data_IF_736578305755
#
_entry.id   IF_736578305755
#
_cell.length_a   1.000
_cell.length_b   1.000
_cell.length_c   1.000
_cell.angle_alpha   90.00
_cell.angle_beta   90.00
_cell.angle_gamma   90.00
#
_symmetry.space_group_name_H-M   'P 1'
#
loop_
_entity.id
_entity.type
_entity.pdbx_description
1 polymer ?
#
# COMPACT_ATOMS: atom_id res chain seq x y z
N UNK A 1 23.46 61.32 30.13
CA UNK A 1 23.53 59.79 30.96
C UNK A 1 22.92 58.98 29.65
N UNK A 2 22.68 57.95 28.86
CA UNK A 2 22.47 57.02 27.42
C UNK A 2 21.29 55.84 28.54
N UNK A 3 20.48 55.81 28.48
CA UNK A 3 19.60 54.67 28.96
C UNK A 3 19.05 53.80 27.74
N UNK A 4 20.05 53.08 27.70
CA UNK A 4 19.73 51.65 26.89
C UNK A 4 18.79 51.20 26.94
N UNK A 5 17.52 51.24 26.08
CA UNK A 5 16.09 50.59 26.15
C UNK A 5 16.29 49.15 25.55
N UNK A 6 16.77 48.44 26.65
CA UNK A 6 16.84 46.33 26.30
C UNK A 6 15.72 45.73 25.55
N UNK A 7 15.02 46.48 24.40
CA UNK A 7 13.75 45.48 23.19
C UNK A 7 13.90 44.51 23.50
N UNK A 8 13.26 43.49 24.41
CA UNK A 8 13.48 41.86 24.55
C UNK A 8 12.48 41.73 23.04
N UNK A 9 13.31 41.28 22.22
CA UNK A 9 12.41 40.51 21.00
C UNK A 9 12.35 39.19 21.26
N UNK A 10 11.01 39.09 21.74
CA UNK A 10 9.90 37.51 21.37
C UNK A 10 10.00 36.78 19.88
N UNK A 11 10.76 36.49 19.94
CA UNK A 11 11.21 35.64 18.82
C UNK A 11 10.26 34.06 18.62
N UNK A 12 9.18 34.47 18.31
CA UNK A 12 8.07 33.45 18.40
C UNK A 12 8.37 32.98 17.03
N UNK A 13 9.39 31.45 17.29
CA UNK A 13 9.43 30.59 16.30
C UNK A 13 8.35 29.40 16.38
N UNK A 14 7.22 29.99 16.02
CA UNK A 14 5.91 28.57 15.28
C UNK A 14 6.70 27.34 14.83
N UNK A 15 6.43 26.22 15.87
CA UNK A 15 6.72 24.80 15.95
C UNK A 15 5.74 24.63 14.62
N UNK A 16 6.16 25.02 13.58
CA UNK A 16 4.95 24.29 12.17
C UNK A 16 5.09 22.86 12.84
N UNK A 17 4.00 22.28 13.31
CA UNK A 17 3.43 21.37 13.33
C UNK A 17 3.35 20.35 12.02
N UNK A 18 4.45 20.02 12.44
CA UNK A 18 5.03 18.96 10.80
C UNK A 18 3.88 17.10 11.35
N UNK A 19 2.49 17.86 10.71
CA UNK A 19 1.52 16.99 10.12
C UNK A 19 1.91 15.64 9.56
N UNK A 20 2.64 14.50 9.98
CA UNK A 20 2.98 13.34 9.07
C UNK A 20 1.40 12.69 8.80
N UNK A 21 0.80 13.27 8.11
CA UNK A 21 -0.75 12.18 7.60
C UNK A 21 -0.62 10.91 7.19
N UNK A 22 0.08 10.02 8.06
CA UNK A 22 0.35 8.69 7.69
C UNK A 22 -1.14 8.04 7.53
N UNK A 23 -1.43 6.75 6.41
CA UNK A 23 -2.52 6.66 6.06
C UNK A 23 -1.92 5.17 6.35
N UNK A 24 -2.52 4.20 7.27
CA UNK A 24 -1.67 2.95 7.66
C UNK A 24 -3.51 1.83 7.48
N UNK A 25 -3.10 1.05 6.55
CA UNK A 25 -3.79 -0.22 6.45
C UNK A 25 -3.66 -1.55 6.98
N UNK A 26 -4.39 -2.28 7.64
CA UNK A 26 -4.23 -4.00 7.74
C UNK A 26 -5.07 -4.64 6.91
N UNK A 27 -4.45 -5.39 6.36
CA UNK A 27 -5.14 -6.28 5.26
C UNK A 27 -5.53 -7.62 5.89
N UNK A 28 -6.40 -8.58 5.69
CA UNK A 28 -6.67 -9.94 5.64
C UNK A 28 -5.87 -10.69 5.13
N UNK A 29 -4.96 -10.13 4.47
CA UNK A 29 -4.26 -11.19 3.59
C UNK A 29 -2.72 -11.20 4.50
N UNK A 30 -2.77 -10.57 5.78
CA UNK A 30 -1.47 -10.60 6.79
C UNK A 30 -0.55 -9.78 6.15
N UNK A 31 -0.84 -8.97 5.49
CA UNK A 31 -0.27 -7.62 5.36
C UNK A 31 -0.70 -6.36 5.89
N UNK A 32 0.45 -5.47 6.37
CA UNK A 32 0.28 -3.81 6.50
C UNK A 32 0.81 -3.31 5.42
N UNK A 33 0.01 -1.80 4.88
CA UNK A 33 0.21 -1.12 4.15
C UNK A 33 0.72 0.42 4.90
N UNK A 34 1.37 0.95 4.38
CA UNK A 34 2.10 2.40 4.83
C UNK A 34 1.41 3.57 3.75
N UNK A 35 0.64 4.70 3.92
CA UNK A 35 1.06 6.07 3.03
C UNK A 35 1.55 7.08 3.64
N UNK A 36 2.91 7.66 3.21
CA UNK A 36 3.60 8.56 4.20
C UNK A 36 3.18 9.88 3.11
N UNK A 37 2.97 11.12 3.41
CA UNK A 37 3.44 12.18 2.83
C UNK A 37 4.61 13.14 3.39
N UNK A 38 5.19 13.16 2.17
CA UNK A 38 6.53 14.32 2.74
C UNK A 38 6.62 15.37 1.61
N UNK A 39 6.34 15.89 1.64
CA UNK A 39 6.08 17.60 0.97
C UNK A 39 5.12 17.52 -0.10
N UNK A 40 3.95 17.08 0.19
CA UNK A 40 3.04 16.21 -0.51
C UNK A 40 3.37 15.16 -1.78
N UNK A 41 3.98 14.34 -1.81
CA UNK A 41 4.67 13.68 -2.67
C UNK A 41 4.30 11.86 -1.53
N UNK A 42 3.88 11.38 -2.08
CA UNK A 42 3.46 9.79 -1.19
C UNK A 42 4.55 9.00 -1.43
N UNK A 43 4.86 8.15 -0.24
CA UNK A 43 5.74 7.36 0.15
C UNK A 43 5.26 5.96 0.50
N UNK A 44 5.58 4.75 -0.02
CA UNK A 44 4.54 3.93 0.38
C UNK A 44 5.25 2.65 0.63
N UNK A 45 4.91 1.88 1.58
CA UNK A 45 5.01 0.98 2.06
C UNK A 45 4.53 -0.33 2.41
N UNK A 46 4.98 -1.83 2.27
CA UNK A 46 3.81 -2.37 2.83
C UNK A 46 4.76 -3.50 3.49
N UNK A 47 4.54 -4.09 4.46
CA UNK A 47 5.20 -5.48 5.63
C UNK A 47 4.19 -6.30 5.93
N UNK A 48 4.70 -7.55 6.12
CA UNK A 48 4.07 -8.73 6.11
C UNK A 48 4.19 -8.56 8.11
N UNK A 49 3.26 -9.15 8.74
CA UNK A 49 3.31 -9.16 10.14
C UNK A 49 4.43 -9.82 10.69
N UNK A 50 5.12 -9.22 11.33
CA UNK A 50 6.34 -8.95 11.91
C UNK A 50 7.88 -8.94 11.30
N UNK A 51 7.39 -8.46 10.32
CA UNK A 51 8.53 -8.20 8.87
C UNK A 51 8.90 -6.62 8.83
N UNK A 52 9.90 -6.28 8.38
CA UNK A 52 10.64 -5.29 7.82
C UNK A 52 9.98 -4.23 7.06
N UNK A 53 9.62 -3.32 7.14
CA UNK A 53 8.98 -2.92 5.85
C UNK A 53 9.65 -2.22 4.49
N UNK A 54 9.19 -2.89 4.02
CA UNK A 54 9.48 -2.31 1.68
C UNK A 54 8.77 -1.65 0.97
N UNK A 55 9.55 -0.63 0.70
CA UNK A 55 8.64 0.26 -0.21
C UNK A 55 8.25 -0.14 -1.22
N UNK A 56 6.84 0.18 -2.09
CA UNK A 56 6.37 -0.16 -2.82
C UNK A 56 7.12 0.99 -4.37
N UNK A 57 6.95 -0.08 -5.35
CA UNK A 57 7.87 0.51 -6.19
C UNK A 57 6.90 1.59 -7.61
N UNK A 58 5.97 0.78 -7.39
CA UNK A 58 4.54 1.20 -8.32
C UNK A 58 3.38 1.46 -8.09
N UNK A 59 3.28 2.65 -7.84
CA UNK A 59 1.58 3.36 -7.55
C UNK A 59 0.69 3.97 -8.54
N UNK A 60 -0.47 4.21 -8.33
CA UNK A 60 -1.00 5.21 -9.15
C UNK A 60 -2.20 5.96 -8.22
N UNK A 61 -1.93 7.39 -8.58
CA UNK A 61 -2.45 7.61 -7.23
C UNK A 61 -3.23 9.31 -7.91
N UNK A 62 -4.56 8.81 -7.88
CA UNK A 62 -5.65 9.75 -8.43
C UNK A 62 -6.25 10.31 -7.13
N UNK A 63 -7.01 11.84 -7.15
CA UNK A 63 -7.36 12.14 -6.20
C UNK A 63 -8.44 11.83 -5.39
N UNK A 64 -9.02 10.69 -5.84
CA UNK A 64 -9.92 10.28 -5.24
C UNK A 64 -10.02 8.15 -4.91
N UNK A 65 -8.52 8.16 -5.53
CA UNK A 65 -8.50 6.50 -5.62
C UNK A 65 -6.76 6.03 -5.17
N UNK A 66 -6.62 5.14 -4.52
CA UNK A 66 -5.01 5.35 -4.29
C UNK A 66 -4.72 3.66 -4.55
N UNK A 67 -4.05 3.49 -5.36
CA UNK A 67 -3.50 2.18 -6.34
C UNK A 67 -2.01 1.68 -5.97
N UNK A 68 -2.27 0.47 -5.18
CA UNK A 68 -0.81 0.18 -4.73
C UNK A 68 -0.34 -1.02 -5.37
N UNK A 69 0.80 -1.29 -6.41
CA UNK A 69 1.08 -2.62 -6.78
C UNK A 69 2.56 -3.61 -6.27
N UNK A 70 2.04 -4.09 -5.51
CA UNK A 70 3.14 -4.74 -5.18
C UNK A 70 4.10 -5.58 -5.88
N UNK A 71 4.92 -6.48 -6.11
CA UNK A 71 5.92 -7.32 -6.78
C UNK A 71 4.74 -8.29 -7.19
N UNK A 72 5.48 -8.85 -8.57
CA UNK A 72 4.99 -9.76 -8.81
C UNK A 72 5.41 -11.30 -8.09
N UNK A 73 4.07 -12.40 -8.08
CA UNK A 73 4.57 -12.92 -7.15
C UNK A 73 3.72 -14.41 -8.39
N UNK A 74 4.07 -15.58 -7.77
CA UNK A 74 3.71 -16.81 -8.03
C UNK A 74 2.85 -17.94 -7.28
N UNK A 75 1.55 -18.30 -8.03
CA UNK A 75 1.12 -19.22 -7.31
C UNK A 75 1.43 -20.64 -7.35
N UNK A 76 1.31 -21.69 -6.32
CA UNK A 76 2.24 -22.88 -6.45
C UNK A 76 1.11 -23.55 -7.89
N UNK A 77 2.26 -24.17 -8.43
CA UNK A 77 2.16 -24.94 -10.07
C UNK A 77 1.20 -26.64 -9.63
N UNK A 78 0.67 -26.85 -10.50
CA UNK A 78 0.07 -28.36 -10.75
C UNK A 78 1.35 -28.91 -10.45
N UNK A 79 1.12 -30.34 -10.50
CA UNK A 79 1.70 -31.34 -10.37
C UNK A 79 2.06 -31.56 -11.95
N UNK A 80 1.11 -31.74 -12.90
CA UNK A 80 1.12 -31.85 -14.58
C UNK A 80 2.66 -30.30 -14.60
N UNK A 81 3.68 -30.43 -14.70
CA UNK A 81 4.63 -29.60 -15.45
C UNK A 81 4.68 -29.06 -16.55
N UNK A 82 3.30 -29.52 -17.40
CA UNK A 82 3.20 -29.02 -18.62
C UNK A 82 2.04 -27.88 -18.28
N UNK A 83 1.70 -27.86 -17.61
CA UNK A 83 0.33 -26.60 -17.45
C UNK A 83 1.47 -25.29 -16.69
N UNK A 84 1.22 -23.74 -17.62
CA UNK A 84 1.81 -22.65 -16.88
C UNK A 84 1.54 -22.62 -15.85
N UNK A 85 2.08 -22.07 -14.78
CA UNK A 85 1.83 -21.65 -13.28
C UNK A 85 1.41 -20.01 -13.18
N UNK A 86 0.56 -19.58 -12.72
CA UNK A 86 -0.01 -18.47 -12.23
C UNK A 86 0.63 -17.41 -11.73
N UNK A 87 1.28 -16.51 -12.54
CA UNK A 87 1.49 -15.55 -12.17
C UNK A 87 0.48 -14.12 -11.46
N UNK A 88 0.92 -13.45 -10.60
CA UNK A 88 -0.08 -12.70 -10.44
C UNK A 88 0.40 -11.20 -9.44
N UNK A 89 0.04 -9.93 -9.55
CA UNK A 89 0.30 -9.15 -8.76
C UNK A 89 -0.48 -8.72 -7.92
N UNK A 90 -0.50 -7.87 -6.58
CA UNK A 90 -1.44 -7.92 -5.24
C UNK A 90 -1.46 -6.43 -5.66
N UNK A 91 -2.78 -5.93 -6.12
CA UNK A 91 -3.42 -4.63 -5.91
C UNK A 91 -4.04 -4.03 -4.62
N UNK A 92 -3.50 -3.43 -4.12
CA UNK A 92 -4.06 -2.90 -2.86
C UNK A 92 -4.87 -1.64 -3.43
N UNK A 93 -6.08 -0.97 -3.05
CA UNK A 93 -6.79 0.20 -3.47
C UNK A 93 -7.44 0.45 -2.00
N UNK A 94 -7.29 2.06 -1.83
CA UNK A 94 -7.64 3.05 -1.21
C UNK A 94 -8.82 4.41 -1.74
N UNK A 95 -9.79 4.59 -1.29
CA UNK A 95 -10.76 5.79 -1.31
C UNK A 95 -10.61 6.31 -0.24
N UNK A 96 -10.12 7.50 -0.58
CA UNK A 96 -10.18 8.40 0.81
C UNK A 96 -11.11 9.46 0.96
N UNK A 97 -12.15 9.52 0.35
CA UNK A 97 -13.78 9.31 0.08
C UNK A 97 -14.62 9.26 1.10
N UNK A 98 -14.52 7.63 0.96
CA UNK A 98 -15.03 6.93 1.99
C UNK A 98 -14.16 6.40 2.67
N UNK A 99 -12.80 6.11 3.09
CA UNK A 99 -12.30 5.45 3.83
C UNK A 99 -12.31 3.92 3.21
N UNK A 100 -12.74 3.26 2.31
CA UNK A 100 -12.50 2.10 2.05
C UNK A 100 -11.22 1.41 1.79
N UNK A 101 -10.47 0.45 1.99
CA UNK A 101 -9.56 0.09 1.26
C UNK A 101 -10.08 -2.03 1.22
N UNK A 102 -9.38 -2.15 -0.03
CA UNK A 102 -9.44 -3.69 -0.29
C UNK A 102 -8.15 -3.96 -0.90
N UNK A 103 -7.55 -4.88 -0.83
CA UNK A 103 -7.00 -6.02 -1.57
C UNK A 103 -6.97 -6.96 -2.33
N UNK A 104 -6.49 -7.52 -3.59
CA UNK A 104 -6.93 -8.58 -4.46
C UNK A 104 -5.54 -8.91 -5.38
N UNK A 105 -5.64 -9.85 -5.63
CA UNK A 105 -4.82 -10.69 -6.55
C UNK A 105 -5.20 -10.51 -8.35
N UNK A 106 -4.49 -10.19 -9.05
CA UNK A 106 -4.79 -9.97 -10.38
C UNK A 106 -3.95 -10.83 -11.25
N UNK A 107 -4.70 -11.81 -12.01
CA UNK A 107 -3.83 -12.55 -12.74
C UNK A 107 -3.06 -12.13 -13.88
N UNK A 108 -1.50 -12.49 -14.50
CA UNK A 108 -1.10 -12.13 -15.42
C UNK A 108 -0.71 -12.64 -16.59
N UNK A 109 -1.14 -13.67 -16.46
CA UNK A 109 -1.21 -14.71 -17.60
C UNK A 109 -2.39 -15.80 -17.73
N UNK A 110 -2.00 -16.23 -19.00
CA UNK A 110 -3.46 -17.52 -18.65
C UNK A 110 -2.85 -18.85 -18.16
N UNK A 111 -3.51 -19.44 -17.28
CA UNK A 111 -2.51 -20.36 -16.37
C UNK A 111 -3.40 -21.21 -15.17
N UNK A 112 -2.78 -21.84 -14.97
CA UNK A 112 -3.24 -23.01 -13.69
C UNK A 112 -3.17 -22.83 -12.61
N UNK A 113 -3.83 -23.07 -11.23
CA UNK A 113 -3.33 -23.12 -9.77
C UNK A 113 -3.61 -24.27 -9.15
N UNK A 114 -2.16 -24.95 -8.42
CA UNK A 114 -2.25 -26.31 -8.29
C UNK A 114 -3.19 -26.68 -6.37
N UNK A 115 -3.15 -25.11 -5.69
CA UNK A 115 -3.66 -25.20 -4.60
C UNK A 115 -5.72 -25.28 -4.66
N UNK A 116 -5.87 -24.79 -6.06
CA UNK A 116 -7.40 -24.58 -6.41
C UNK A 116 -7.96 -25.14 -7.40
N UNK A 117 -7.27 -27.26 -6.92
CA UNK A 117 -7.60 -27.84 -7.81
C UNK A 117 -7.26 -27.64 -9.53
N UNK A 118 -6.10 -27.10 -9.73
CA UNK A 118 -5.98 -27.08 -11.27
C UNK A 118 -7.08 -26.42 -12.44
N UNK A 119 -7.77 -25.83 -12.27
CA UNK A 119 -8.84 -25.09 -12.64
C UNK A 119 -7.60 -24.03 -13.76
N UNK A 120 -8.24 -23.73 -15.11
CA UNK A 120 -7.70 -22.60 -15.82
C UNK A 120 -8.14 -21.44 -15.52
N UNK A 121 -7.49 -20.70 -15.22
CA UNK A 121 -7.87 -19.02 -15.04
C UNK A 121 -6.86 -18.13 -16.12
N UNK A 122 -8.01 -16.73 -16.48
CA UNK A 122 -7.61 -16.39 -17.41
C UNK A 122 -6.63 -15.06 -16.71
N UNK A 123 -5.85 -14.64 -17.55
CA UNK A 123 -5.46 -13.14 -17.50
C UNK A 123 -5.86 -12.09 -17.22
N UNK A 124 -5.88 -11.32 -16.19
CA UNK A 124 -6.85 -10.33 -15.81
C UNK A 124 -7.84 -10.60 -14.50
N UNK A 125 -7.94 -11.58 -14.57
CA UNK A 125 -8.96 -12.51 -13.27
C UNK A 125 -8.60 -11.85 -12.04
N UNK A 126 -9.61 -11.47 -11.31
CA UNK A 126 -9.53 -10.84 -9.75
C UNK A 126 -9.79 -12.04 -8.68
N UNK A 127 -8.67 -12.32 -7.94
CA UNK A 127 -9.01 -13.45 -7.06
C UNK A 127 -8.20 -13.03 -5.58
N UNK A 128 -9.32 -13.44 -4.19
CA UNK A 128 -8.66 -13.13 -2.87
C UNK A 128 -8.86 -11.86 -2.64
N UNK A 129 -9.88 -11.09 -3.14
CA UNK A 129 -10.46 -10.40 -2.85
C UNK A 129 -10.77 -10.18 -1.28
N UNK A 130 -10.08 -8.88 -0.78
CA UNK A 130 -10.12 -9.01 1.05
C UNK A 130 -10.32 -7.77 1.43
N UNK A 131 -10.86 -7.60 2.76
CA UNK A 131 -10.79 -6.30 2.65
C UNK A 131 -9.77 -5.96 3.94
N UNK A 132 -9.48 -4.22 3.75
CA UNK A 132 -8.48 -3.69 4.69
C UNK A 132 -9.15 -2.66 6.04
N UNK A 133 -8.88 -2.72 7.01
CA UNK A 133 -9.02 -2.13 8.15
C UNK A 133 -7.75 -0.99 8.13
N UNK A 134 -8.41 0.44 7.87
CA UNK A 134 -7.68 1.90 8.14
C UNK A 134 -7.70 2.20 9.14
N UNK A 135 -6.69 2.73 9.83
CA UNK A 135 -5.98 3.01 10.85
C UNK A 135 -5.53 4.76 10.31
N UNK A 136 -6.35 5.90 11.11
CA UNK A 136 -5.64 7.53 11.14
C UNK A 136 -5.11 7.43 12.52
N UNK A 137 -3.74 7.56 12.72
CA UNK A 137 -3.25 8.51 14.08
C UNK A 137 -3.86 9.14 14.57
#
# INVERSE_FOLDING_TARGET
>A
MKKLILVLSFIFTSIGEIYSENILFKCENGFTYKIEYYKKRPFIYYKELNKDWKTVVNSNILINKYELILPESQYLGCKNKNLDICEYTTLVTYKPSTGEANVREVIRNDCFIGTMGCNKYQKGLELNQRRCFVHFP
#
